data_IF_660487296617
#
_entry.id   IF_660487296617
#
_cell.length_a   1.000
_cell.length_b   1.000
_cell.length_c   1.000
_cell.angle_alpha   90.00
_cell.angle_beta   90.00
_cell.angle_gamma   90.00
#
_symmetry.space_group_name_H-M   'P 1'
#
loop_
_entity.id
_entity.type
_entity.pdbx_description
1 polymer ?
#
# COMPACT_ATOMS: atom_id res chain seq x y z
N UNK A 1 28.83 54.76 33.11
CA UNK A 1 29.10 55.05 31.31
C UNK A 1 28.34 53.59 31.23
N UNK A 2 27.25 53.17 30.13
CA UNK A 2 26.91 51.99 29.74
C UNK A 2 27.05 52.30 28.61
N UNK A 3 27.98 51.07 27.81
CA UNK A 3 28.54 50.78 26.27
C UNK A 3 27.46 50.09 25.79
N UNK A 4 26.61 50.79 25.04
CA UNK A 4 25.28 49.76 24.24
C UNK A 4 26.28 49.09 23.61
N UNK A 5 25.95 47.89 23.35
CA UNK A 5 26.34 46.92 22.73
C UNK A 5 25.49 46.98 21.24
N UNK A 6 25.47 47.45 20.36
CA UNK A 6 25.22 47.47 18.73
C UNK A 6 24.61 45.93 18.69
N UNK A 7 23.59 45.42 18.77
CA UNK A 7 23.41 44.06 17.85
C UNK A 7 22.84 43.94 16.66
N UNK A 8 24.28 44.00 15.71
CA UNK A 8 23.59 43.83 14.22
C UNK A 8 22.68 42.68 14.17
N UNK A 9 21.55 43.25 13.49
CA UNK A 9 20.12 42.42 13.34
C UNK A 9 20.59 42.42 11.81
N UNK A 10 21.07 40.73 11.51
CA UNK A 10 21.18 40.56 10.28
C UNK A 10 20.05 40.47 9.55
N UNK A 11 19.38 40.59 8.54
CA UNK A 11 17.87 40.27 8.42
C UNK A 11 18.29 39.39 7.22
N UNK A 12 17.53 38.72 7.16
CA UNK A 12 16.95 37.68 5.53
C UNK A 12 16.93 38.69 4.67
N UNK A 13 18.15 38.42 3.41
CA UNK A 13 17.33 39.46 1.90
C UNK A 13 16.17 38.44 0.83
N UNK A 14 15.46 39.17 -0.07
CA UNK A 14 14.70 38.86 -0.70
C UNK A 14 15.12 37.49 -1.34
N UNK A 15 16.76 38.00 -2.00
CA UNK A 15 17.11 37.30 -3.00
C UNK A 15 17.92 36.02 -2.11
N UNK A 16 18.10 35.62 -1.39
CA UNK A 16 18.75 34.60 -0.51
C UNK A 16 17.23 33.61 -0.13
N UNK A 17 16.01 34.26 -0.44
CA UNK A 17 14.92 33.38 -0.04
C UNK A 17 14.04 33.31 -1.30
N UNK A 18 15.21 34.07 -2.73
CA UNK A 18 14.11 33.51 -4.01
C UNK A 18 14.96 32.02 -4.56
N UNK A 19 16.83 32.13 -4.34
CA UNK A 19 17.33 30.87 -4.62
C UNK A 19 17.06 30.30 -3.64
N UNK A 20 16.93 30.01 -2.58
CA UNK A 20 16.44 28.77 -1.72
C UNK A 20 15.31 28.42 -2.33
N UNK A 21 14.40 28.68 -2.61
CA UNK A 21 12.74 28.23 -3.07
C UNK A 21 13.24 27.59 -4.36
N UNK A 22 13.69 28.43 -5.56
CA UNK A 22 14.32 28.04 -6.67
C UNK A 22 15.23 26.93 -6.58
N UNK A 23 15.69 26.39 -5.54
CA UNK A 23 16.49 24.83 -5.57
C UNK A 23 15.70 23.70 -4.93
N UNK A 24 14.82 24.28 -4.18
CA UNK A 24 14.00 23.30 -3.62
C UNK A 24 12.89 22.97 -4.44
N UNK A 25 12.14 23.89 -5.35
CA UNK A 25 11.32 23.57 -6.37
C UNK A 25 12.30 22.06 -7.47
N UNK A 26 13.12 22.56 -7.93
CA UNK A 26 14.09 21.82 -8.49
C UNK A 26 14.33 20.49 -7.94
N UNK A 27 14.43 20.31 -6.42
CA UNK A 27 14.81 18.77 -6.18
C UNK A 27 13.29 18.23 -5.83
N UNK A 28 12.37 18.88 -5.65
CA UNK A 28 10.81 18.73 -5.15
C UNK A 28 10.47 18.04 -6.65
N UNK A 29 10.84 18.85 -8.05
CA UNK A 29 10.42 17.90 -9.43
C UNK A 29 11.05 17.05 -9.60
N UNK A 30 12.00 16.83 -9.28
CA UNK A 30 12.90 15.09 -9.68
C UNK A 30 12.31 14.15 -8.37
N UNK A 31 12.22 14.57 -7.20
CA UNK A 31 12.17 13.53 -6.26
C UNK A 31 10.33 13.44 -5.96
N UNK A 32 9.51 13.99 -6.33
CA UNK A 32 8.14 13.66 -5.98
C UNK A 32 7.73 12.66 -7.00
N UNK A 33 7.72 12.74 -7.97
CA UNK A 33 7.63 11.41 -9.46
C UNK A 33 8.50 9.93 -8.65
N UNK A 34 9.59 9.98 -8.34
CA UNK A 34 10.19 9.20 -8.14
C UNK A 34 9.73 8.17 -6.69
N UNK A 35 9.11 9.22 -5.79
CA UNK A 35 8.75 8.74 -4.26
C UNK A 35 7.23 7.95 -4.79
N UNK A 36 6.70 8.77 -5.45
CA UNK A 36 5.29 7.81 -5.63
C UNK A 36 5.40 6.93 -6.59
N UNK A 37 6.42 6.87 -7.41
CA UNK A 37 6.07 5.52 -8.10
C UNK A 37 6.85 4.27 -7.07
N UNK A 38 7.66 4.72 -6.30
CA UNK A 38 7.98 3.87 -4.97
C UNK A 38 7.00 3.35 -3.86
N UNK A 39 5.99 4.18 -3.60
CA UNK A 39 5.39 4.34 -2.84
C UNK A 39 3.99 3.31 -3.71
N UNK A 40 3.71 3.36 -4.78
CA UNK A 40 3.15 2.35 -5.07
C UNK A 40 3.49 1.06 -5.69
N UNK A 41 4.60 0.75 -5.74
CA UNK A 41 5.21 -0.31 -5.74
C UNK A 41 5.34 -1.22 -4.05
N UNK A 42 5.22 -0.37 -3.75
CA UNK A 42 5.13 -0.76 -2.16
C UNK A 42 3.84 -1.42 -1.79
N UNK A 43 2.77 -0.28 -2.10
CA UNK A 43 1.50 -0.75 -1.64
C UNK A 43 0.99 -2.05 -2.57
N UNK A 44 1.89 -2.38 -3.69
CA UNK A 44 1.58 -3.59 -4.62
C UNK A 44 2.18 -4.68 -4.16
N UNK A 45 3.04 -4.50 -3.66
CA UNK A 45 3.87 -5.86 -2.66
C UNK A 45 3.09 -6.13 -1.16
N UNK A 46 2.44 -4.90 -0.56
CA UNK A 46 1.60 -5.05 0.19
C UNK A 46 0.16 -5.90 -0.39
N UNK A 47 -0.16 -6.06 -1.08
CA UNK A 47 -1.29 -6.14 -1.64
C UNK A 47 -1.18 -7.72 -2.29
N UNK A 48 -0.33 -8.24 -2.82
CA UNK A 48 0.54 -9.50 -2.83
C UNK A 48 0.70 -10.26 -1.80
N UNK A 49 1.31 -9.98 -0.87
CA UNK A 49 1.12 -10.40 0.87
C UNK A 49 0.06 -10.77 1.28
N UNK A 50 -0.79 -9.68 1.20
CA UNK A 50 -2.52 -9.66 1.47
C UNK A 50 -3.16 -11.05 0.71
N UNK A 51 -2.60 -11.30 -1.04
CA UNK A 51 -3.12 -12.45 -1.61
C UNK A 51 -2.53 -13.96 -0.61
N UNK A 52 -1.23 -13.92 -0.33
CA UNK A 52 -0.49 -15.00 0.45
C UNK A 52 -1.63 -15.25 1.55
N UNK A 53 -2.06 -13.91 2.21
CA UNK A 53 -2.57 -14.25 3.67
C UNK A 53 -3.62 -15.20 3.56
N UNK A 54 -4.86 -14.32 2.36
CA UNK A 54 -5.67 -14.61 1.98
C UNK A 54 -6.20 -16.22 1.93
N UNK A 55 -5.15 -16.84 0.94
CA UNK A 55 -4.93 -18.61 0.63
C UNK A 55 -4.12 -18.96 1.36
N UNK A 56 -3.80 -18.81 2.60
CA UNK A 56 -3.34 -19.53 3.83
C UNK A 56 -4.54 -19.68 4.89
N UNK A 57 -5.08 -18.47 4.68
CA UNK A 57 -6.29 -18.78 5.71
C UNK A 57 -7.82 -18.95 5.15
N UNK A 58 -7.86 -19.00 3.62
CA UNK A 58 -8.98 -20.36 2.93
C UNK A 58 -8.46 -21.76 3.33
N UNK A 59 -6.96 -22.28 3.02
CA UNK A 59 -6.80 -23.51 3.71
C UNK A 59 -6.90 -24.13 4.96
N UNK A 60 -6.67 -22.93 6.31
CA UNK A 60 -6.94 -23.18 7.57
C UNK A 60 -8.19 -23.48 7.53
N UNK A 61 -8.89 -22.58 6.63
CA UNK A 61 -10.65 -22.47 7.42
C UNK A 61 -11.20 -23.71 6.47
N UNK A 62 -11.11 -24.05 5.48
CA UNK A 62 -11.37 -25.36 4.63
C UNK A 62 -10.81 -26.74 5.64
N UNK A 63 -9.38 -26.66 6.28
CA UNK A 63 -9.18 -28.15 7.05
C UNK A 63 -9.99 -28.09 8.21
N UNK A 64 -10.56 -26.97 9.01
CA UNK A 64 -11.15 -27.01 10.48
C UNK A 64 -12.16 -26.97 10.04
N UNK A 65 -12.89 -26.83 9.01
CA UNK A 65 -14.24 -27.00 8.76
C UNK A 65 -14.91 -28.22 7.84
N UNK A 66 -13.52 -28.72 7.78
CA UNK A 66 -13.73 -30.13 6.23
C UNK A 66 -14.59 -29.50 5.47
N UNK A 67 -14.52 -28.63 4.98
CA UNK A 67 -14.73 -28.31 3.53
C UNK A 67 -14.00 -28.97 2.29
N UNK A 68 -14.73 -29.41 1.05
CA UNK A 68 -14.18 -29.84 0.01
C UNK A 68 -14.22 -28.92 -0.75
N UNK A 69 -12.92 -29.18 -2.05
CA UNK A 69 -12.71 -28.26 -3.03
C UNK A 69 -13.65 -27.58 -3.88
N UNK A 70 -13.91 -26.34 -4.77
CA UNK A 70 -14.83 -26.04 -4.54
C UNK A 70 -16.23 -25.16 -3.84
N UNK A 71 -15.84 -25.19 -2.45
CA UNK A 71 -16.89 -24.65 -1.19
C UNK A 71 -16.45 -23.38 -1.17
N UNK A 72 -17.49 -22.59 -1.13
CA UNK A 72 -17.52 -20.98 -1.02
C UNK A 72 -17.31 -20.63 0.74
N UNK A 73 -15.79 -19.68 0.46
CA UNK A 73 -15.60 -18.91 2.02
C UNK A 73 -15.91 -17.86 1.76
N UNK A 74 -16.95 -17.35 2.91
CA UNK A 74 -17.30 -16.30 2.78
C UNK A 74 -16.31 -15.13 3.69
N UNK A 75 -16.17 -13.46 3.41
CA UNK A 75 -15.32 -12.53 3.66
C UNK A 75 -15.14 -12.89 5.36
N UNK A 76 -16.16 -12.98 5.91
CA UNK A 76 -16.30 -13.30 7.66
C UNK A 76 -15.66 -14.37 7.91
N UNK A 77 -15.41 -15.84 7.65
CA UNK A 77 -15.07 -16.86 7.10
C UNK A 77 -13.66 -16.38 7.76
N UNK A 78 -12.83 -16.54 6.12
CA UNK A 78 -11.80 -16.36 6.15
C UNK A 78 -10.69 -15.00 7.01
N UNK A 79 -11.52 -13.86 7.17
CA UNK A 79 -11.16 -13.40 8.18
C UNK A 79 -10.53 -13.05 9.56
N UNK A 80 -11.39 -14.41 10.15
CA UNK A 80 -10.97 -15.22 11.27
C UNK A 80 -9.71 -15.70 11.32
N UNK A 81 -8.78 -15.91 10.36
CA UNK A 81 -7.60 -16.40 10.33
C UNK A 81 -6.38 -15.14 9.82
N UNK A 82 -6.73 -14.21 9.09
CA UNK A 82 -5.86 -13.27 9.62
C UNK A 82 -5.87 -12.20 10.71
N UNK A 83 -4.52 -11.51 10.88
CA UNK A 83 -3.91 -11.08 12.18
C UNK A 83 -5.19 -9.92 12.79
N UNK A 84 -5.74 -10.14 13.93
CA UNK A 84 -6.52 -8.91 14.38
C UNK A 84 -6.19 -7.75 14.40
N UNK A 85 -6.55 -6.49 14.22
CA UNK A 85 -6.28 -5.09 13.63
C UNK A 85 -5.97 -4.94 12.54
N UNK A 86 -5.66 -5.80 11.77
CA UNK A 86 -5.20 -5.55 10.15
C UNK A 86 -6.28 -5.10 9.09
N UNK A 87 -6.17 -3.91 8.41
CA UNK A 87 -7.35 -3.70 7.01
C UNK A 87 -8.01 -5.27 6.95
N UNK A 88 -7.25 -5.84 6.43
CA UNK A 88 -8.08 -7.07 5.80
C UNK A 88 -8.77 -8.16 7.21
N UNK A 89 -8.21 -8.09 8.28
CA UNK A 89 -9.23 -8.51 9.38
C UNK A 89 -10.72 -7.48 9.51
N UNK A 90 -10.66 -6.07 9.46
CA UNK A 90 -11.53 -5.30 9.40
C UNK A 90 -12.65 -5.49 8.78
N UNK A 91 -12.27 -5.41 7.58
CA UNK A 91 -13.57 -4.66 6.36
C UNK A 91 -13.02 -6.29 5.08
N UNK A 92 -11.95 -6.76 5.31
CA UNK A 92 -12.07 -7.84 3.64
C UNK A 92 -11.50 -7.50 2.31
N UNK A 93 -10.94 -5.88 2.90
CA UNK A 93 -10.78 -5.52 1.52
C UNK A 93 -9.27 -4.80 1.53
N UNK A 94 -8.21 -4.94 0.46
CA UNK A 94 -7.23 -4.08 0.25
C UNK A 94 -6.87 -3.05 0.98
N UNK A 95 -5.72 -2.36 0.92
CA UNK A 95 -5.01 -1.04 1.01
C UNK A 95 -5.62 0.00 0.50
N UNK A 96 -6.30 -0.52 -1.26
CA UNK A 96 -6.71 0.48 -1.56
C UNK A 96 -8.50 0.90 -1.78
N UNK A 97 -8.89 -0.03 -1.16
CA UNK A 97 -10.62 0.09 -0.59
C UNK A 97 -11.12 -0.56 -1.41
N UNK A 98 -10.31 -1.63 -2.25
CA UNK A 98 -11.17 -2.75 -3.18
C UNK A 98 -11.53 -4.29 -2.52
N UNK A 99 -12.44 -4.41 -2.08
CA UNK A 99 -12.74 -5.92 -1.69
C UNK A 99 -12.04 -7.36 -2.30
N UNK A 100 -11.67 -7.82 -1.47
CA UNK A 100 -10.89 -9.21 -2.18
C UNK A 100 -12.30 -10.49 -2.19
N UNK A 101 -13.88 -10.33 -1.86
CA UNK A 101 -14.61 -11.01 -1.94
C UNK A 101 -14.73 -12.45 -1.43
N UNK A 102 -15.62 -12.93 -1.53
CA UNK A 102 -15.61 -14.56 -1.11
C UNK A 102 -14.55 -15.04 -1.70
N UNK A 103 -13.65 -16.00 -1.10
CA UNK A 103 -12.69 -17.11 -1.99
C UNK A 103 -13.82 -18.33 -1.53
N UNK A 104 -12.93 -19.05 -2.92
CA UNK A 104 -13.36 -21.07 -3.04
C UNK A 104 -12.36 -21.62 -2.91
N UNK A 105 -12.46 -22.55 -1.83
CA UNK A 105 -11.24 -23.62 -1.10
C UNK A 105 -10.66 -24.44 -2.74
N UNK A 106 -9.39 -24.67 -2.68
CA UNK A 106 -8.48 -24.76 -3.74
C UNK A 106 -8.44 -23.92 -5.05
N UNK A 107 -8.70 -22.49 -4.69
CA UNK A 107 -8.60 -22.04 -5.73
C UNK A 107 -8.05 -20.87 -5.69
N UNK A 108 -6.58 -20.17 -5.98
CA UNK A 108 -6.05 -19.15 -6.32
C UNK A 108 -6.70 -17.48 -6.06
N UNK A 109 -6.38 -17.03 -5.10
CA UNK A 109 -7.36 -15.41 -4.73
C UNK A 109 -6.62 -14.84 -6.10
N UNK A 110 -7.38 -13.76 -6.65
CA UNK A 110 -6.63 -13.18 -7.53
C UNK A 110 -6.99 -11.40 -6.71
N UNK A 111 -5.81 -10.54 -7.46
CA UNK A 111 -5.75 -9.42 -7.90
C UNK A 111 -7.67 -8.64 -7.78
N UNK A 112 -7.98 -7.75 -7.06
CA UNK A 112 -8.57 -7.15 -7.43
C UNK A 112 -8.74 -6.36 -8.41
N UNK A 113 -9.67 -6.21 -9.27
CA UNK A 113 -9.40 -5.89 -10.78
C UNK A 113 -9.10 -4.03 -11.00
N UNK A 114 -9.74 -3.55 -9.99
CA UNK A 114 -9.30 -2.08 -9.84
C UNK A 114 -8.14 -1.94 -9.32
N UNK A 115 -7.46 -2.44 -8.06
CA UNK A 115 -6.13 -2.19 -7.46
C UNK A 115 -5.18 -2.72 -8.72
N UNK A 116 -5.67 -3.96 -9.23
CA UNK A 116 -4.52 -4.11 -10.82
C UNK A 116 -4.40 -2.83 -11.83
N UNK A 117 -5.38 -2.06 -11.75
CA UNK A 117 -5.54 -1.21 -13.05
C UNK A 117 -4.92 0.14 -12.17
N UNK A 118 -5.18 0.40 -11.01
CA UNK A 118 -4.59 1.42 -10.24
C UNK A 118 -2.48 1.49 -10.21
N UNK A 119 -2.37 0.05 -10.24
CA UNK A 119 -1.06 -0.26 -9.97
C UNK A 119 -0.14 -0.65 -11.37
N UNK A 120 -0.79 -1.25 -12.28
CA UNK A 120 -0.41 -1.71 -13.47
C UNK A 120 0.78 -0.76 -13.79
N UNK A 121 0.84 0.59 -13.70
CA UNK A 121 2.46 1.15 -14.21
C UNK A 121 3.43 0.98 -13.30
N UNK A 122 3.35 0.41 -12.07
CA UNK A 122 4.75 -0.24 -11.53
C UNK A 122 4.76 -1.58 -11.13
N UNK A 123 3.58 -2.23 -11.30
CA UNK A 123 3.31 -3.77 -10.86
C UNK A 123 3.08 -4.40 -12.14
N UNK A 124 3.56 -5.32 -13.31
CA UNK A 124 3.43 -5.55 -14.30
C UNK A 124 2.98 -7.12 -14.41
N UNK A 125 2.24 -7.60 -15.04
CA UNK A 125 2.35 -9.00 -14.87
C UNK A 125 2.30 -10.26 -14.16
N UNK A 126 3.71 -10.10 -14.27
CA UNK A 126 4.74 -10.87 -13.83
C UNK A 126 4.87 -10.83 -12.04
N UNK A 127 4.72 -9.67 -11.80
CA UNK A 127 4.63 -9.22 -10.56
C UNK A 127 3.76 -10.28 -9.83
N UNK A 128 2.47 -10.51 -10.65
CA UNK A 128 0.76 -10.57 -9.48
C UNK A 128 1.20 -12.02 -9.56
N UNK A 129 1.79 -12.89 -10.56
CA UNK A 129 1.77 -14.55 -10.56
C UNK A 129 2.33 -14.78 -9.82
N UNK A 130 1.51 -16.18 -8.60
CA UNK A 130 -0.04 -16.66 -9.74
C UNK A 130 -1.09 -15.96 -9.57
N UNK A 131 -1.14 -15.41 -8.71
CA UNK A 131 -2.66 -14.22 -8.37
C UNK A 131 -2.72 -13.34 -9.09
N UNK A 132 -2.07 -13.29 -10.14
CA UNK A 132 -2.80 -12.21 -11.53
C UNK A 132 -4.55 -12.03 -11.84
N UNK A 133 -4.98 -11.11 -12.47
CA UNK A 133 -6.06 -10.99 -12.58
C UNK A 133 -6.61 -12.17 -13.98
#
# INVERSE_FOLDING_TARGET
MFKKLQTNRAGFTLVEIMIVVAIIALLAAIAVPGFLRARKRSQASRILNDLRMIDSAVDQYAIETNRTTGATVNIADWTNYVKKGTQLYNSGNSLLGSGYGNQVVDTIPTVPPNDYATLSDVAGVGFWSPYGP
#
